data_IF_675846065375
#
_entry.id   IF_675846065375
#
_cell.length_a   1.000
_cell.length_b   1.000
_cell.length_c   1.000
_cell.angle_alpha   90.00
_cell.angle_beta   90.00
_cell.angle_gamma   90.00
#
_symmetry.space_group_name_H-M   'P 1'
#
loop_
_entity.id
_entity.type
_entity.pdbx_description
1 polymer ?
#
# COMPACT_ATOMS: atom_id res chain seq x y z
N UNK A 1 28.57 34.27 40.28
CA UNK A 1 26.96 34.18 40.04
C UNK A 1 26.28 33.81 38.80
N UNK A 2 26.26 33.13 37.85
CA UNK A 2 26.29 33.16 36.55
C UNK A 2 25.52 31.80 36.54
N UNK A 3 24.68 32.09 35.72
CA UNK A 3 23.65 30.84 35.39
C UNK A 3 24.40 29.13 34.16
N UNK A 4 23.72 28.01 34.74
CA UNK A 4 23.75 27.62 33.45
C UNK A 4 22.85 27.56 32.45
N UNK A 5 22.98 28.11 31.05
CA UNK A 5 22.30 27.90 29.78
C UNK A 5 21.59 26.54 29.83
N UNK A 6 20.38 26.34 29.68
CA UNK A 6 19.13 25.24 29.30
C UNK A 6 19.74 24.89 27.61
N UNK A 7 20.61 24.40 27.27
CA UNK A 7 20.32 23.65 25.96
C UNK A 7 19.17 22.98 25.39
N UNK A 8 18.40 24.04 24.95
CA UNK A 8 17.00 23.33 24.29
C UNK A 8 17.84 22.61 23.09
N UNK A 9 17.54 21.27 23.22
CA UNK A 9 17.87 20.37 22.06
C UNK A 9 16.48 20.08 20.86
N UNK A 10 16.54 20.75 19.59
CA UNK A 10 15.77 20.71 18.79
C UNK A 10 15.48 19.66 18.02
N UNK A 11 14.63 18.80 18.57
CA UNK A 11 14.47 17.73 17.62
C UNK A 11 13.97 18.44 16.07
N UNK A 12 14.76 17.76 15.38
CA UNK A 12 14.44 18.26 13.80
C UNK A 12 14.16 16.92 13.13
N UNK A 13 12.68 16.74 13.58
CA UNK A 13 12.49 15.52 13.14
C UNK A 13 11.00 15.72 12.17
N UNK A 14 11.43 15.34 10.94
CA UNK A 14 10.43 15.36 9.65
C UNK A 14 9.41 14.79 10.04
N UNK A 15 7.76 14.78 9.56
CA UNK A 15 6.53 14.01 10.19
C UNK A 15 6.96 12.57 9.50
N UNK A 16 6.37 11.56 10.00
CA UNK A 16 6.57 10.48 9.99
C UNK A 16 5.90 9.76 8.94
N UNK A 17 6.81 9.23 7.75
CA UNK A 17 6.79 8.61 6.62
C UNK A 17 5.59 7.66 6.41
N UNK A 18 4.41 8.03 6.17
CA UNK A 18 2.59 7.11 5.83
C UNK A 18 2.43 7.02 4.39
N UNK A 19 1.87 5.39 4.28
CA UNK A 19 1.95 5.06 3.12
C UNK A 19 1.09 3.66 2.64
N UNK A 20 0.37 3.98 2.12
CA UNK A 20 -0.61 2.60 0.94
C UNK A 20 0.28 1.62 1.06
N UNK A 21 0.33 0.49 1.40
CA UNK A 21 0.78 -0.51 0.91
C UNK A 21 -0.02 -1.45 -0.26
N UNK A 22 0.23 -2.10 -1.28
CA UNK A 22 -0.30 -3.18 -2.04
C UNK A 22 -0.28 -4.46 -1.41
N UNK A 23 -0.87 -5.73 -1.62
CA UNK A 23 -1.34 -6.78 -1.08
C UNK A 23 -0.09 -7.46 -1.13
N UNK A 24 0.54 -7.29 -1.96
CA UNK A 24 2.38 -8.46 -2.11
C UNK A 24 2.85 -8.13 -0.75
N UNK A 25 3.07 -6.60 -0.11
CA UNK A 25 3.61 -6.33 0.64
C UNK A 25 3.29 -6.63 1.98
N UNK A 26 1.81 -6.55 2.79
CA UNK A 26 0.59 -7.06 3.40
C UNK A 26 1.24 -8.66 4.02
N UNK A 27 1.48 -9.76 2.59
CA UNK A 27 1.78 -10.86 2.71
C UNK A 27 3.24 -11.38 2.37
N UNK A 28 3.62 -10.70 2.43
CA UNK A 28 5.55 -10.66 3.03
C UNK A 28 5.93 -9.97 3.84
N UNK A 29 5.13 -8.66 4.15
CA UNK A 29 5.65 -8.25 5.86
C UNK A 29 7.03 -8.50 6.87
N UNK A 30 6.56 -10.02 7.26
CA UNK A 30 7.71 -10.39 8.37
C UNK A 30 8.68 -10.83 7.52
N UNK A 31 9.32 -10.76 6.17
CA UNK A 31 10.26 -10.99 5.62
C UNK A 31 11.27 -9.95 4.79
N UNK A 32 10.37 -8.63 5.15
CA UNK A 32 10.82 -7.35 4.19
C UNK A 32 11.53 -6.65 4.96
N UNK A 33 12.82 -5.56 4.46
CA UNK A 33 13.48 -5.40 5.32
C UNK A 33 13.03 -3.51 5.43
N UNK A 34 12.70 -3.63 6.71
CA UNK A 34 12.13 -2.28 7.37
C UNK A 34 12.53 -0.92 6.88
N UNK A 35 13.45 -0.84 6.27
CA UNK A 35 14.28 0.50 5.80
C UNK A 35 13.84 0.64 4.62
N UNK A 36 12.80 -0.24 4.22
CA UNK A 36 12.07 0.24 2.50
C UNK A 36 10.33 0.30 3.03
N UNK A 37 10.12 0.68 4.24
CA UNK A 37 8.63 0.71 4.76
C UNK A 37 8.10 1.89 5.49
N UNK A 38 7.33 2.16 4.84
CA UNK A 38 7.10 3.78 5.58
C UNK A 38 6.82 3.66 7.30
N UNK A 39 6.84 4.27 8.31
CA UNK A 39 6.89 4.55 9.47
C UNK A 39 5.63 4.20 10.03
N UNK A 40 4.22 4.46 9.16
CA UNK A 40 3.03 4.35 9.26
C UNK A 40 2.79 3.16 8.18
N UNK A 41 2.34 2.03 7.94
CA UNK A 41 1.42 0.93 7.14
C UNK A 41 0.28 1.44 7.31
N UNK A 42 -0.70 1.66 6.04
CA UNK A 42 -2.02 1.81 5.39
C UNK A 42 -2.21 0.79 4.54
N UNK A 43 -3.74 0.09 4.75
CA UNK A 43 -3.84 -0.74 3.50
C UNK A 43 -5.03 -0.12 3.08
N UNK A 44 -5.75 -0.57 1.79
CA UNK A 44 -7.15 -0.31 1.54
C UNK A 44 -7.74 -1.57 1.63
N UNK A 45 -9.56 -1.19 1.39
CA UNK A 45 -10.38 -2.32 1.21
C UNK A 45 -10.40 -3.34 0.22
N UNK A 46 -9.34 -3.15 -0.63
CA UNK A 46 -9.56 -3.84 -2.18
C UNK A 46 -8.27 -4.62 -1.67
N UNK A 47 -7.28 -4.32 -0.72
CA UNK A 47 -6.09 -5.25 -0.35
C UNK A 47 -7.00 -6.49 0.87
N UNK A 48 -7.57 -6.08 1.89
CA UNK A 48 -8.59 -6.81 2.44
C UNK A 48 -9.18 -7.76 1.82
N UNK A 49 -9.98 -7.11 0.38
CA UNK A 49 -10.63 -8.36 -0.28
C UNK A 49 -9.87 -9.46 -0.73
N UNK A 50 -8.69 -9.27 -1.24
CA UNK A 50 -7.97 -10.12 -1.82
C UNK A 50 -6.79 -10.92 -0.67
N UNK A 51 -6.83 -10.47 0.34
CA UNK A 51 -6.61 -11.54 1.39
C UNK A 51 -7.61 -12.38 1.58
N UNK A 52 -9.03 -11.72 1.55
CA UNK A 52 -10.12 -12.43 2.53
C UNK A 52 -10.75 -13.77 1.14
N UNK A 53 -9.97 -13.39 0.05
CA UNK A 53 -9.93 -14.17 -0.89
C UNK A 53 -9.03 -15.17 -1.22
N UNK A 54 -8.22 -14.96 -1.14
CA UNK A 54 -6.66 -15.97 -0.75
C UNK A 54 -7.03 -17.15 -0.12
N UNK A 55 -7.72 -17.38 0.74
CA UNK A 55 -7.84 -19.12 0.99
C UNK A 55 -8.42 -20.01 0.45
N UNK A 56 -9.88 -19.14 -0.09
CA UNK A 56 -10.46 -19.83 -0.98
C UNK A 56 -9.96 -20.36 -2.30
N UNK A 57 -8.51 -19.97 -3.01
CA UNK A 57 -7.59 -20.17 -4.26
C UNK A 57 -6.52 -21.10 -3.96
N UNK A 58 -6.82 -21.63 -2.80
CA UNK A 58 -6.00 -23.11 -2.92
C UNK A 58 -6.81 -24.42 -2.22
N UNK A 59 -5.93 -25.68 -2.54
CA UNK A 59 -6.58 -26.59 -1.98
C UNK A 59 -5.80 -26.98 -1.05
N UNK A 60 -4.47 -27.04 -0.96
CA UNK A 60 -3.82 -26.62 -0.30
C UNK A 60 -3.61 -26.63 1.55
N UNK A 61 -4.33 -27.53 2.32
CA UNK A 61 -4.29 -27.22 4.06
C UNK A 61 -3.20 -25.95 4.69
N UNK A 62 -2.35 -26.49 4.04
CA UNK A 62 -1.04 -25.82 4.58
C UNK A 62 -1.02 -24.14 4.29
N UNK A 63 -1.18 -23.93 3.41
CA UNK A 63 -0.99 -23.02 2.65
C UNK A 63 -2.09 -21.66 2.65
N UNK A 64 -3.56 -23.01 2.60
CA UNK A 64 -4.87 -21.72 2.78
C UNK A 64 -4.62 -21.21 4.28
N UNK A 65 -4.07 -22.53 5.50
CA UNK A 65 -3.99 -22.23 7.27
C UNK A 65 -2.71 -20.59 6.99
N UNK A 66 -2.11 -20.76 6.26
CA UNK A 66 -1.11 -19.19 6.19
C UNK A 66 -1.78 -18.28 5.68
N UNK A 67 -2.38 -18.36 4.52
CA UNK A 67 -3.28 -17.53 4.08
C UNK A 67 -4.44 -16.77 4.71
N UNK A 68 -5.09 -17.41 5.89
CA UNK A 68 -6.04 -17.42 6.59
C UNK A 68 -5.31 -16.51 8.05
N UNK A 69 -4.43 -17.60 8.32
CA UNK A 69 -3.43 -16.26 9.48
C UNK A 69 -2.95 -15.21 9.05
N UNK A 70 -2.39 -14.63 8.10
CA UNK A 70 -2.26 -13.50 7.14
C UNK A 70 -3.51 -12.58 7.36
N UNK A 71 -4.52 -13.39 6.76
CA UNK A 71 -5.92 -12.34 6.71
C UNK A 71 -6.61 -12.03 8.32
N UNK A 72 -6.12 -12.63 9.13
CA UNK A 72 -6.67 -12.20 10.71
C UNK A 72 -5.64 -11.52 11.26
N UNK A 73 -4.00 -11.20 11.13
CA UNK A 73 -3.52 -10.44 11.34
C UNK A 73 -3.67 -9.08 10.53
N UNK A 74 -4.08 -9.25 9.01
CA UNK A 74 -4.31 -7.82 8.74
C UNK A 74 -5.81 -6.89 9.67
N UNK A 75 -6.55 -7.89 9.70
CA UNK A 75 -7.82 -7.30 10.66
C UNK A 75 -7.58 -6.97 11.81
N UNK A 76 -6.82 -7.26 12.78
CA UNK A 76 -6.59 -7.05 13.86
C UNK A 76 -5.59 -5.80 14.01
N UNK A 77 -4.85 -5.33 12.65
CA UNK A 77 -3.57 -4.57 12.86
C UNK A 77 -4.29 -3.57 12.34
N UNK A 78 -5.08 -3.34 10.94
CA UNK A 78 -5.24 -1.85 10.22
C UNK A 78 -6.75 -1.94 10.14
N UNK A 79 -7.60 -0.89 9.79
CA UNK A 79 -8.34 -0.19 9.61
C UNK A 79 -8.25 0.12 8.22
N UNK A 80 -8.83 -0.60 7.07
CA UNK A 80 -8.73 -0.13 5.84
C UNK A 80 -9.17 1.10 5.20
N UNK A 81 -8.52 1.86 4.32
CA UNK A 81 -9.10 2.64 3.67
C UNK A 81 -10.30 2.62 3.04
N UNK A 82 -11.34 3.45 2.88
CA UNK A 82 -12.26 2.56 1.69
C UNK A 82 -12.23 2.66 0.23
N UNK A 83 -12.89 2.23 -0.38
CA UNK A 83 -12.77 2.62 -1.76
C UNK A 83 -14.24 2.91 -2.24
N UNK A 84 -14.24 4.69 -1.74
CA UNK A 84 -15.17 5.59 -2.11
C UNK A 84 -15.54 6.73 -3.07
N UNK A 85 -16.21 7.61 -2.94
CA UNK A 85 -16.13 8.25 -4.32
C UNK A 85 -15.47 9.03 -4.93
N UNK A 86 -14.15 9.44 -3.97
CA UNK A 86 -13.36 9.80 -4.26
C UNK A 86 -11.94 8.58 -5.08
N UNK A 87 -11.86 7.73 -4.24
CA UNK A 87 -11.23 6.55 -5.03
C UNK A 87 -11.88 6.36 -6.04
N UNK A 88 -13.14 6.26 -5.69
CA UNK A 88 -13.82 6.16 -7.42
C UNK A 88 -13.69 7.09 -8.82
N UNK A 89 -13.96 8.65 -8.52
CA UNK A 89 -13.48 9.46 -9.32
C UNK A 89 -11.99 9.50 -9.76
N UNK A 90 -11.09 9.08 -8.74
CA UNK A 90 -9.91 8.81 -9.21
C UNK A 90 -8.99 8.11 -10.10
N UNK A 91 -10.30 6.51 -10.07
CA UNK A 91 -9.99 5.55 -10.84
C UNK A 91 -10.33 6.06 -12.39
N UNK A 92 -11.35 6.82 -12.39
CA UNK A 92 -11.30 7.34 -14.33
C UNK A 92 -10.09 7.86 -14.46
N UNK A 93 -9.20 8.51 -13.82
CA UNK A 93 -8.20 9.34 -14.34
C UNK A 93 -6.71 8.01 -14.76
N UNK A 94 -7.12 7.21 -13.94
CA UNK A 94 -5.35 6.31 -13.60
C UNK A 94 -6.24 5.59 -14.58
N UNK A 95 -7.47 4.87 -14.85
CA UNK A 95 -7.43 3.87 -16.15
C UNK A 95 -6.99 4.97 -17.54
N UNK A 96 -7.69 6.22 -17.57
CA UNK A 96 -7.35 7.23 -18.56
C UNK A 96 -6.03 7.13 -18.85
N UNK A 97 -4.72 6.87 -17.91
CA UNK A 97 -3.53 7.05 -17.99
C UNK A 97 -2.96 5.92 -18.54
N UNK A 98 -3.19 4.82 -18.35
CA UNK A 98 -3.24 3.32 -18.67
C UNK A 98 -3.34 3.48 -19.66
N UNK A 99 -4.72 3.68 -20.46
CA UNK A 99 -5.02 3.72 -21.69
C UNK A 99 -4.17 4.38 -22.76
N UNK A 100 -3.18 5.63 -22.47
CA UNK A 100 -2.77 5.92 -22.97
C UNK A 100 -1.56 5.29 -23.21
N UNK A 101 -1.02 4.35 -22.15
CA UNK A 101 0.43 3.28 -22.61
C UNK A 101 0.03 2.24 -23.40
N UNK A 102 -1.16 2.31 -23.71
CA UNK A 102 -1.73 1.25 -25.21
C UNK A 102 -1.54 -0.27 -24.22
N UNK A 103 -1.78 -0.13 -22.91
CA UNK A 103 -2.08 -1.72 -21.60
C UNK A 103 -3.88 -1.07 -21.74
N UNK A 104 -3.72 -2.59 -20.86
CA UNK A 104 -5.43 -2.48 -20.71
C UNK A 104 -5.75 -2.79 -19.42
N UNK A 105 -6.90 -1.87 -18.84
CA UNK A 105 -7.12 -1.86 -17.54
C UNK A 105 -7.55 -2.96 -16.58
N UNK A 106 -8.43 -3.84 -18.07
CA UNK A 106 -9.48 -5.15 -17.01
C UNK A 106 -8.27 -6.25 -16.68
N UNK A 107 -7.16 -6.24 -16.86
CA UNK A 107 -6.29 -7.19 -16.01
C UNK A 107 -6.02 -7.22 -15.27
N UNK A 108 -6.01 -5.64 -14.39
CA UNK A 108 -5.31 -4.98 -13.45
C UNK A 108 -6.71 -4.12 -12.64
N UNK A 109 -7.53 -4.46 -12.62
CA UNK A 109 -9.01 -3.71 -12.48
C UNK A 109 -8.43 -3.23 -10.63
N UNK A 110 -8.71 -4.53 -9.72
CA UNK A 110 -7.67 -4.29 -8.90
C UNK A 110 -6.45 -3.46 -8.41
N UNK A 111 -5.40 -3.29 -8.68
CA UNK A 111 -4.27 -2.90 -8.72
C UNK A 111 -4.58 -1.59 -8.59
N UNK A 112 -5.34 -0.85 -10.08
CA UNK A 112 -6.09 0.30 -10.22
C UNK A 112 -6.91 0.72 -9.68
N UNK A 113 -7.58 -0.03 -8.85
CA UNK A 113 -8.59 0.42 -7.39
C UNK A 113 -7.55 0.76 -6.31
N UNK A 114 -6.52 0.25 -6.09
CA UNK A 114 -5.56 0.42 -5.08
C UNK A 114 -4.42 1.53 -5.14
N UNK A 115 -4.04 2.07 -6.15
CA UNK A 115 -3.16 3.23 -7.05
C UNK A 115 -4.33 4.50 -6.53
N UNK A 116 -5.89 4.02 -7.19
CA UNK A 116 -6.82 4.85 -6.76
C UNK A 116 -7.16 5.74 -5.52
N UNK A 117 -7.36 4.57 -4.33
CA UNK A 117 -7.30 4.85 -3.40
C UNK A 117 -5.67 5.80 -2.44
N UNK A 118 -4.73 5.48 -3.21
CA UNK A 118 -3.63 6.25 -2.86
C UNK A 118 -3.68 7.47 -3.42
N UNK A 119 -4.18 7.84 -4.73
CA UNK A 119 -4.05 9.17 -5.20
C UNK A 119 -5.07 9.92 -4.14
N UNK A 120 -6.23 9.67 -4.16
CA UNK A 120 -7.54 9.98 -3.30
C UNK A 120 -6.84 10.70 -2.10
N UNK A 121 -6.02 9.56 -1.10
CA UNK A 121 -5.66 9.99 0.22
C UNK A 121 -4.11 10.59 -0.23
N UNK A 122 -3.38 11.50 -1.23
CA UNK A 122 -2.21 11.87 -1.23
C UNK A 122 -1.11 10.77 -0.83
N UNK A 123 -1.03 9.75 -0.46
CA UNK A 123 -0.11 8.28 -0.06
C UNK A 123 0.64 8.47 -1.30
N UNK A 124 1.90 8.09 -0.87
CA UNK A 124 2.79 7.14 -1.52
C UNK A 124 2.38 5.45 -1.47
N UNK A 125 2.19 5.02 -2.61
CA UNK A 125 2.00 3.66 -3.00
C UNK A 125 2.93 2.33 -3.30
N UNK A 126 2.93 1.57 -1.91
CA UNK A 126 4.54 0.53 -1.47
C UNK A 126 3.98 -0.68 -2.55
N UNK A 127 4.89 -1.14 -2.70
CA UNK A 127 4.99 -2.57 -3.48
C UNK A 127 6.05 -3.33 -4.08
N UNK A 128 5.82 -4.67 -4.60
CA UNK A 128 7.40 -5.07 -4.76
C UNK A 128 6.84 -5.71 -5.88
N UNK A 129 5.75 -5.27 -7.07
CA UNK A 129 5.94 -5.43 -8.11
C UNK A 129 5.17 -4.14 -8.82
N UNK A 130 6.30 -2.86 -8.88
CA UNK A 130 6.33 -1.79 -9.29
C UNK A 130 5.92 -1.73 -10.87
N UNK A 131 5.95 -2.92 -11.67
CA UNK A 131 5.33 -3.02 -13.11
C UNK A 131 4.03 -3.15 -13.15
N UNK A 132 3.24 -3.06 -12.23
CA UNK A 132 2.26 -2.97 -12.24
C UNK A 132 1.01 -1.60 -12.38
N UNK A 133 1.88 -0.66 -11.64
CA UNK A 133 2.08 0.68 -12.01
C UNK A 133 2.29 1.86 -13.08
N UNK A 134 2.84 1.30 -13.83
CA UNK A 134 3.68 1.78 -14.92
C UNK A 134 2.63 2.60 -15.76
N UNK A 135 2.76 3.68 -16.02
CA UNK A 135 1.74 4.72 -16.41
C UNK A 135 1.19 5.84 -15.57
N UNK A 136 1.24 5.92 -14.21
CA UNK A 136 0.99 6.27 -13.24
C UNK A 136 1.83 7.08 -12.68
N UNK A 137 2.57 7.45 -13.25
CA UNK A 137 4.05 7.94 -12.17
C UNK A 137 3.75 9.78 -12.20
N UNK A 138 2.87 9.97 -12.75
CA UNK A 138 2.87 11.19 -12.95
C UNK A 138 1.57 11.91 -11.86
N UNK A 139 0.70 11.01 -11.28
CA UNK A 139 -0.55 10.81 -10.73
C UNK A 139 -0.16 10.07 -8.90
N UNK A 140 0.54 8.82 -9.16
CA UNK A 140 0.75 8.41 -8.02
C UNK A 140 2.42 8.08 -7.44
N UNK A 141 2.78 8.58 -6.30
CA UNK A 141 4.20 8.28 -6.48
C UNK A 141 4.38 6.90 -5.69
N UNK A 142 4.91 6.03 -6.67
CA UNK A 142 5.05 4.65 -6.56
C UNK A 142 6.73 4.29 -6.02
N UNK A 143 6.90 3.47 -4.86
CA UNK A 143 7.78 3.39 -3.84
C UNK A 143 7.83 1.39 -4.19
N UNK A 144 8.93 1.65 -4.69
CA UNK A 144 9.41 -0.10 -5.12
C UNK A 144 10.31 -0.48 -3.79
N UNK A 145 9.40 -1.58 -3.51
CA UNK A 145 10.19 -2.67 -2.09
C UNK A 145 11.03 -4.20 -2.43
N UNK A 146 12.12 -4.29 -2.61
CA UNK A 146 12.60 -5.67 -2.84
C UNK A 146 11.70 -6.57 -2.53
N UNK A 147 11.41 -7.60 -3.23
CA UNK A 147 10.73 -9.22 -3.08
C UNK A 147 11.97 -9.97 -2.14
N UNK A 148 11.38 -10.40 -1.03
CA UNK A 148 12.26 -11.59 -0.53
C UNK A 148 12.22 -12.90 -1.19
#
# INVERSE_FOLDING_TARGET
>A
MLSPSRTCSTVSGEPPSRGLVDTNIVIHLPALAPDQLPDELVICAVTLAELSAGPHHTDDPRERARRTSVLQHAEATFDPLPFDAEAARSFGLLAAAVLLTGRTPRRRVADLMIASVAHAHDLPLYTTNPSDFVGLEDLVTVRAVERP
#
